data_IF_046202156785
#
_entry.id   IF_046202156785
#
_cell.length_a   1.000
_cell.length_b   1.000
_cell.length_c   1.000
_cell.angle_alpha   90.00
_cell.angle_beta   90.00
_cell.angle_gamma   90.00
#
_symmetry.space_group_name_H-M   'P 1'
#
loop_
_entity.id
_entity.type
_entity.pdbx_description
1 polymer ?
#
# COMPACT_ATOMS: atom_id res chain seq x y z
N UNK A 1 -72.04 22.92 52.49
CA UNK A 1 -71.65 24.03 51.76
C UNK A 1 -70.65 23.30 50.99
N UNK A 2 -71.12 22.87 49.82
CA UNK A 2 -70.09 22.62 48.77
C UNK A 2 -69.19 23.56 47.84
N UNK A 3 -68.02 23.86 48.11
CA UNK A 3 -67.56 24.37 46.86
C UNK A 3 -66.41 23.71 45.86
N UNK A 4 -67.49 23.85 44.27
CA UNK A 4 -66.82 23.53 43.02
C UNK A 4 -65.87 23.69 43.09
N UNK A 5 -64.24 22.73 42.67
CA UNK A 5 -62.94 23.23 42.07
C UNK A 5 -63.33 22.97 40.82
N UNK A 6 -63.28 24.01 39.98
CA UNK A 6 -63.32 23.65 38.32
C UNK A 6 -61.78 24.06 38.05
N UNK A 7 -61.38 22.42 37.44
CA UNK A 7 -59.49 22.40 36.77
C UNK A 7 -60.12 23.16 35.59
N UNK A 8 -59.21 23.84 34.76
CA UNK A 8 -58.65 24.45 33.62
C UNK A 8 -57.65 23.40 33.00
N UNK A 9 -58.29 22.75 31.49
CA UNK A 9 -57.40 22.30 31.54
C UNK A 9 -56.12 22.92 29.99
N UNK A 10 -55.37 23.34 30.70
CA UNK A 10 -54.54 24.07 29.38
C UNK A 10 -53.90 23.11 28.48
N UNK A 11 -54.05 23.11 26.86
CA UNK A 11 -53.71 22.22 26.07
C UNK A 11 -52.29 23.25 25.67
N UNK A 12 -51.01 22.03 26.12
CA UNK A 12 -50.05 22.67 25.53
C UNK A 12 -49.55 22.09 24.17
N UNK A 13 -49.82 22.64 22.86
CA UNK A 13 -49.39 22.42 21.53
C UNK A 13 -48.15 22.36 21.46
N UNK A 14 -47.21 21.31 20.88
CA UNK A 14 -46.11 21.20 20.59
C UNK A 14 -45.54 20.91 19.47
N UNK A 15 -45.03 22.42 19.02
CA UNK A 15 -44.41 22.52 17.65
C UNK A 15 -43.68 21.73 17.58
N UNK A 16 -43.87 20.69 16.88
CA UNK A 16 -42.45 19.93 16.43
C UNK A 16 -42.25 20.54 15.22
N UNK A 17 -41.29 21.25 15.39
CA UNK A 17 -40.02 22.00 14.21
C UNK A 17 -39.39 20.89 13.46
N UNK A 18 -39.91 20.73 12.45
CA UNK A 18 -38.83 19.88 11.72
C UNK A 18 -37.54 20.38 11.37
N UNK A 19 -36.53 20.58 12.20
CA UNK A 19 -35.55 20.55 11.35
C UNK A 19 -34.75 20.11 10.01
N UNK A 20 -35.26 20.63 9.12
CA UNK A 20 -34.78 20.17 8.08
C UNK A 20 -33.71 19.85 7.89
N UNK A 21 -33.20 18.83 6.98
CA UNK A 21 -31.14 18.72 7.34
C UNK A 21 -31.00 19.82 6.56
N UNK A 22 -30.13 21.00 7.62
CA UNK A 22 -28.84 21.39 6.67
C UNK A 22 -28.16 21.21 5.37
N UNK A 23 -28.71 21.67 4.39
CA UNK A 23 -27.54 20.80 3.05
C UNK A 23 -26.48 21.00 3.44
N UNK A 24 -25.31 20.40 3.99
CA UNK A 24 -24.04 20.39 3.72
C UNK A 24 -23.53 20.98 2.33
N UNK A 25 -22.85 22.06 2.83
CA UNK A 25 -22.61 22.89 1.41
C UNK A 25 -21.39 22.02 0.54
N UNK A 26 -21.97 22.24 -0.57
CA UNK A 26 -21.34 21.24 -1.48
C UNK A 26 -19.93 21.04 -1.59
N UNK A 27 -19.21 21.13 -0.61
CA UNK A 27 -17.56 20.46 -0.24
C UNK A 27 -16.82 18.98 -1.13
N UNK A 28 -16.68 19.33 -1.96
CA UNK A 28 -15.32 18.13 -2.44
C UNK A 28 -14.96 17.03 -1.15
N UNK A 29 -15.38 15.77 -0.49
CA UNK A 29 -14.77 15.09 0.23
C UNK A 29 -13.59 14.54 -0.45
N UNK A 30 -12.04 14.13 0.96
CA UNK A 30 -11.17 13.32 0.19
C UNK A 30 -11.71 11.91 -0.16
N UNK A 31 -12.42 10.72 0.12
CA UNK A 31 -13.45 10.30 -0.98
C UNK A 31 -13.66 10.34 -1.96
N UNK A 32 -14.50 11.33 -1.90
CA UNK A 32 -14.98 11.72 -3.46
C UNK A 32 -14.19 11.84 -4.47
N UNK A 33 -12.92 12.67 -4.21
CA UNK A 33 -12.26 12.76 -5.00
C UNK A 33 -10.80 11.49 -5.46
N UNK A 34 -10.70 10.80 -4.15
CA UNK A 34 -9.93 9.79 -4.30
C UNK A 34 -11.25 8.08 -5.22
N UNK A 35 -12.31 8.44 -4.90
CA UNK A 35 -13.44 7.62 -6.45
C UNK A 35 -13.24 8.30 -7.63
N UNK A 36 -13.03 9.71 -7.72
CA UNK A 36 -13.03 10.49 -8.73
C UNK A 36 -11.63 9.87 -9.32
N UNK A 37 -10.59 9.86 -8.91
CA UNK A 37 -9.55 9.90 -9.25
C UNK A 37 -9.28 8.19 -9.62
N UNK A 38 -9.55 7.55 -9.27
CA UNK A 38 -9.90 6.07 -9.25
C UNK A 38 -10.73 5.41 -10.67
N UNK A 39 -11.78 6.50 -11.31
CA UNK A 39 -12.44 6.16 -12.05
C UNK A 39 -13.52 5.26 -11.40
N UNK A 40 -13.66 5.99 -10.20
CA UNK A 40 -15.21 5.46 -9.73
C UNK A 40 -16.02 6.47 -9.51
N UNK A 41 -17.45 6.21 -9.45
CA UNK A 41 -18.18 7.37 -9.05
C UNK A 41 -18.54 7.76 -7.68
N UNK A 42 -17.99 9.17 -7.60
CA UNK A 42 -18.26 9.78 -6.06
C UNK A 42 -19.54 9.56 -5.56
N UNK A 43 -19.65 9.85 -4.67
CA UNK A 43 -20.89 9.92 -3.86
C UNK A 43 -22.25 10.65 -4.64
N UNK A 44 -23.43 10.22 -4.12
CA UNK A 44 -23.97 10.90 -4.42
C UNK A 44 -24.63 12.27 -4.10
N UNK A 45 -24.65 13.34 -5.07
CA UNK A 45 -24.56 14.51 -4.79
C UNK A 45 -23.35 15.56 -4.82
N UNK A 46 -22.27 14.48 -4.77
CA UNK A 46 -20.61 15.26 -4.78
C UNK A 46 -20.84 16.65 -5.74
N UNK A 47 -20.26 17.59 -5.75
CA UNK A 47 -19.57 18.08 -6.85
C UNK A 47 -18.80 17.78 -8.13
N UNK A 48 -18.57 17.02 -8.04
CA UNK A 48 -18.03 15.93 -8.94
C UNK A 48 -18.88 14.93 -9.84
N UNK A 49 -19.91 14.74 -9.58
CA UNK A 49 -20.52 13.97 -10.12
C UNK A 49 -20.62 14.30 -11.37
N UNK A 50 -20.77 16.36 -12.15
CA UNK A 50 -21.41 15.91 -13.56
C UNK A 50 -19.79 16.01 -14.05
N UNK A 51 -18.79 15.73 -13.82
CA UNK A 51 -17.22 15.63 -14.37
C UNK A 51 -17.44 14.40 -14.62
N UNK A 52 -18.12 13.69 -14.25
CA UNK A 52 -18.16 11.66 -14.74
C UNK A 52 -18.85 11.80 -16.28
N UNK A 53 -19.68 13.00 -17.14
CA UNK A 53 -20.00 12.33 -17.81
C UNK A 53 -19.27 13.10 -18.79
N UNK A 54 -18.09 13.53 -18.56
CA UNK A 54 -16.76 14.01 -19.51
C UNK A 54 -15.86 12.68 -20.46
N UNK A 55 -16.30 12.64 -21.47
CA UNK A 55 -15.70 11.67 -22.23
C UNK A 55 -14.12 11.11 -22.03
N UNK A 56 -13.13 11.91 -21.47
CA UNK A 56 -11.95 11.84 -20.18
C UNK A 56 -12.07 10.84 -19.87
N UNK A 57 -13.12 11.01 -18.56
CA UNK A 57 -13.46 10.55 -17.18
C UNK A 57 -13.84 9.37 -17.71
N UNK A 58 -14.51 9.16 -18.78
CA UNK A 58 -15.47 7.40 -18.88
C UNK A 58 -14.38 6.81 -19.33
N UNK A 59 -13.34 7.48 -20.56
CA UNK A 59 -12.37 6.64 -20.70
C UNK A 59 -11.33 6.30 -19.75
N UNK A 60 -10.82 6.88 -18.57
CA UNK A 60 -10.09 6.47 -17.47
C UNK A 60 -10.81 5.56 -16.91
N UNK A 61 -12.06 5.76 -16.70
CA UNK A 61 -12.35 4.64 -15.42
C UNK A 61 -12.60 3.17 -16.67
N UNK A 62 -13.18 3.77 -17.65
CA UNK A 62 -12.66 1.89 -18.27
C UNK A 62 -11.71 1.41 -18.42
N UNK A 63 -10.83 2.29 -18.29
CA UNK A 63 -8.92 2.12 -18.48
C UNK A 63 -8.68 1.23 -17.00
N UNK A 64 -8.87 1.65 -16.14
CA UNK A 64 -9.19 1.46 -14.72
C UNK A 64 -9.41 -0.11 -14.54
N UNK A 65 -10.75 0.15 -14.57
CA UNK A 65 -11.84 -1.00 -13.97
C UNK A 65 -11.39 -2.41 -14.90
N UNK A 66 -10.62 -2.16 -16.36
CA UNK A 66 -9.96 -3.33 -16.78
C UNK A 66 -8.57 -3.53 -16.11
N UNK A 67 -7.65 -2.48 -15.76
CA UNK A 67 -6.50 -3.08 -15.39
C UNK A 67 -6.28 -3.32 -13.75
N UNK A 68 -7.67 -2.52 -12.84
CA UNK A 68 -7.11 -3.15 -11.52
C UNK A 68 -7.87 -4.91 -11.55
N UNK A 69 -9.29 -4.72 -12.45
CA UNK A 69 -9.34 -6.41 -12.82
C UNK A 69 -8.66 -7.22 -13.03
N UNK A 70 -7.93 -6.80 -13.94
CA UNK A 70 -6.80 -7.82 -14.40
C UNK A 70 -5.89 -7.55 -13.19
N UNK A 71 -5.19 -7.36 -12.50
CA UNK A 71 -4.56 -7.20 -11.35
C UNK A 71 -4.99 -7.89 -10.06
N UNK A 72 -6.34 -7.84 -9.98
CA UNK A 72 -6.53 -8.33 -8.83
C UNK A 72 -7.05 -10.13 -8.76
N UNK A 73 -7.12 -10.30 -10.54
CA UNK A 73 -7.47 -11.79 -10.71
C UNK A 73 -5.63 -12.33 -11.50
N UNK A 74 -4.92 -11.54 -11.39
CA UNK A 74 -3.43 -12.00 -11.46
C UNK A 74 -2.77 -12.39 -10.12
N UNK A 75 -3.21 -11.22 -9.14
CA UNK A 75 -1.90 -10.81 -7.96
C UNK A 75 -3.01 -11.12 -7.05
N UNK A 76 -3.60 -9.89 -6.44
CA UNK A 76 -4.22 -9.60 -5.18
C UNK A 76 -5.12 -10.37 -4.61
N UNK A 77 -6.16 -11.03 -5.35
CA UNK A 77 -7.02 -12.31 -5.06
C UNK A 77 -5.95 -13.13 -4.13
N UNK A 78 -4.95 -14.17 -5.14
CA UNK A 78 -3.90 -14.94 -4.85
C UNK A 78 -3.15 -14.25 -3.94
N UNK A 79 -2.47 -13.46 -3.02
CA UNK A 79 -1.98 -12.56 -2.28
C UNK A 79 -2.82 -12.87 -1.43
N UNK A 80 -3.71 -12.37 -1.40
CA UNK A 80 -5.22 -12.43 0.28
C UNK A 80 -4.91 -13.61 0.25
N UNK A 81 -5.03 -14.52 -0.19
CA UNK A 81 -5.48 -16.08 -0.04
C UNK A 81 -3.88 -16.47 0.63
N UNK A 82 -2.97 -16.66 0.18
CA UNK A 82 -1.59 -17.21 0.54
C UNK A 82 -1.15 -16.33 1.75
N UNK A 83 -2.00 -14.87 2.24
CA UNK A 83 -1.39 -13.96 3.01
C UNK A 83 -2.87 -14.50 4.23
N UNK A 84 -3.73 -15.42 4.16
CA UNK A 84 -4.66 -15.84 4.75
C UNK A 84 -4.47 -17.10 5.46
N UNK A 85 -4.02 -18.09 4.73
CA UNK A 85 -3.18 -19.03 5.10
C UNK A 85 -2.21 -19.37 5.83
N UNK A 86 -0.92 -18.36 5.62
CA UNK A 86 0.32 -17.91 5.97
C UNK A 86 0.69 -17.18 7.47
N UNK A 87 -0.04 -16.34 7.42
CA UNK A 87 -0.12 -15.40 8.45
C UNK A 87 -1.07 -15.09 9.31
N UNK A 88 -0.57 -16.36 10.09
CA UNK A 88 -1.25 -16.63 11.54
C UNK A 88 -1.54 -15.69 12.80
N UNK A 89 -0.90 -14.48 12.71
CA UNK A 89 -1.06 -13.59 14.34
C UNK A 89 -0.25 -12.26 13.60
N UNK A 90 -1.28 -11.34 12.70
CA UNK A 90 -1.41 -9.95 12.45
C UNK A 90 -0.76 -9.29 13.29
N UNK A 91 0.30 -8.45 13.29
CA UNK A 91 0.57 -7.43 14.56
C UNK A 91 0.19 -6.01 13.40
N UNK A 92 -1.00 -5.21 14.48
CA UNK A 92 -1.78 -4.48 13.96
C UNK A 92 -0.82 -3.38 13.16
N UNK A 93 0.69 -2.86 13.27
CA UNK A 93 1.12 -2.26 12.64
C UNK A 93 2.22 -3.04 11.50
N UNK A 94 1.93 -2.64 10.19
CA UNK A 94 2.84 -3.14 8.79
C UNK A 94 3.53 -1.92 8.45
N UNK A 95 5.01 -1.97 8.33
CA UNK A 95 6.21 -1.34 7.71
C UNK A 95 6.10 -1.79 6.53
N UNK A 96 6.27 -1.13 5.33
CA UNK A 96 6.57 -0.94 4.09
C UNK A 96 7.63 -0.17 3.28
N UNK A 97 9.14 0.02 4.52
CA UNK A 97 9.86 0.70 3.33
C UNK A 97 10.13 0.57 2.29
N UNK A 98 10.81 1.75 1.59
CA UNK A 98 10.95 1.42 0.19
C UNK A 98 9.76 0.83 -0.70
N UNK A 99 8.43 1.65 -0.39
CA UNK A 99 7.19 1.26 -1.25
C UNK A 99 6.75 2.19 -2.14
N UNK A 100 7.42 3.16 -2.01
CA UNK A 100 6.78 4.75 -3.01
C UNK A 100 5.10 4.78 -2.21
N UNK A 101 4.04 5.38 -2.95
CA UNK A 101 3.07 4.98 -2.39
C UNK A 101 2.03 3.68 -2.24
N UNK A 102 2.82 2.57 -2.46
CA UNK A 102 2.18 1.10 -2.81
C UNK A 102 1.51 0.58 -1.35
N UNK A 103 0.36 1.42 -1.07
CA UNK A 103 -0.57 0.88 -0.08
C UNK A 103 -1.31 -0.67 -1.22
N UNK A 104 -1.47 -0.51 -2.45
CA UNK A 104 -2.21 -1.64 -2.59
C UNK A 104 -1.58 -3.34 -2.08
N UNK A 105 -0.17 -3.26 -2.48
CA UNK A 105 0.44 -4.55 -2.07
C UNK A 105 0.44 -4.34 -0.79
N UNK A 106 0.47 -3.44 0.22
CA UNK A 106 0.26 -3.15 2.02
C UNK A 106 -0.64 -3.79 2.27
N UNK A 107 -1.73 -3.73 1.52
CA UNK A 107 -3.01 -4.04 1.67
C UNK A 107 -3.31 -5.52 1.33
N UNK A 108 -3.00 -5.98 0.34
CA UNK A 108 -2.65 -7.49 -0.38
C UNK A 108 -2.29 -8.18 0.66
N UNK A 109 -1.30 -8.24 1.42
CA UNK A 109 -0.56 -9.10 2.49
C UNK A 109 -1.18 -9.06 3.77
N UNK A 110 -1.20 -7.35 3.98
CA UNK A 110 -1.76 -7.10 5.56
C UNK A 110 -2.86 -6.25 5.80
N UNK A 111 -4.04 -7.07 5.33
CA UNK A 111 -5.57 -6.66 5.08
C UNK A 111 -5.92 -6.28 6.59
N UNK A 112 -5.32 -6.79 7.87
CA UNK A 112 -5.85 -7.40 9.25
C UNK A 112 -4.98 -5.62 10.02
N UNK A 113 -4.00 -5.58 9.56
CA UNK A 113 -3.37 -4.67 10.51
C UNK A 113 -4.33 -2.99 9.68
N UNK A 114 -4.16 -1.96 11.23
CA UNK A 114 -4.93 -1.39 11.57
C UNK A 114 -4.00 0.23 11.27
N UNK A 115 -2.48 0.04 11.08
CA UNK A 115 -2.06 1.19 10.91
C UNK A 115 -0.82 0.51 10.08
N UNK A 116 -0.53 1.80 9.15
CA UNK A 116 0.20 1.25 8.06
C UNK A 116 1.37 2.63 7.60
N UNK A 117 3.01 2.33 7.98
CA UNK A 117 3.59 3.02 7.66
C UNK A 117 4.53 2.63 6.28
N UNK A 118 4.22 3.41 5.20
CA UNK A 118 4.85 3.74 4.01
C UNK A 118 6.06 4.59 4.05
N UNK A 119 7.32 4.49 3.16
CA UNK A 119 8.19 5.34 2.92
C UNK A 119 9.04 5.49 1.93
N UNK A 120 9.40 6.78 1.31
CA UNK A 120 10.09 6.93 -0.04
C UNK A 120 11.14 7.91 -0.11
N UNK A 121 11.49 8.06 -1.30
CA UNK A 121 12.19 9.71 -1.67
C UNK A 121 11.15 10.73 -2.27
N UNK A 122 10.27 10.45 -2.72
CA UNK A 122 8.76 10.94 -3.36
C UNK A 122 8.03 11.95 -2.22
N UNK A 123 8.33 13.28 -2.90
CA UNK A 123 7.46 14.22 -2.06
C UNK A 123 6.04 13.57 -1.88
N UNK A 124 5.29 14.08 -0.68
CA UNK A 124 3.94 14.26 -0.70
C UNK A 124 3.01 14.47 -1.63
N UNK A 125 3.39 15.52 -1.94
CA UNK A 125 2.61 16.28 -2.73
C UNK A 125 1.42 17.51 -1.67
N UNK A 126 0.25 17.95 -2.44
CA UNK A 126 -0.65 18.38 -1.90
C UNK A 126 -1.86 17.77 -2.04
N UNK A 127 -2.98 18.04 -1.29
CA UNK A 127 -4.06 17.43 -0.86
C UNK A 127 -5.25 17.43 -2.15
N UNK A 128 -5.07 16.77 -2.99
CA UNK A 128 -5.86 17.10 -4.77
C UNK A 128 -7.51 17.80 -4.82
N UNK A 129 -7.49 18.75 -5.42
CA UNK A 129 -7.95 20.13 -4.80
C UNK A 129 -8.50 19.85 -6.88
N UNK A 130 -9.32 19.08 -7.12
CA UNK A 130 -10.15 19.14 -8.34
C UNK A 130 -10.96 20.34 -8.91
N UNK A 131 -11.90 20.74 -7.92
CA UNK A 131 -12.08 21.44 -8.44
C UNK A 131 -11.54 23.21 -8.95
N UNK A 132 -9.94 22.96 -8.76
CA UNK A 132 -9.08 23.85 -9.05
C UNK A 132 -8.46 23.77 -10.84
N UNK A 133 -9.04 22.59 -11.17
CA UNK A 133 -8.46 22.42 -12.36
C UNK A 133 -8.99 22.82 -13.57
N UNK A 134 -8.25 23.95 -14.45
CA UNK A 134 -8.59 24.78 -15.15
C UNK A 134 -9.48 24.16 -16.05
N UNK A 135 -10.44 24.54 -16.92
CA UNK A 135 -11.30 23.96 -18.23
C UNK A 135 -10.33 23.13 -19.08
N UNK A 136 -10.98 21.84 -19.32
CA UNK A 136 -10.36 20.86 -19.91
C UNK A 136 -9.27 20.59 -19.87
N UNK A 137 -8.30 20.66 -18.45
CA UNK A 137 -7.67 20.61 -17.65
C UNK A 137 -7.73 19.08 -17.19
N UNK A 138 -8.96 18.25 -16.82
CA UNK A 138 -9.36 16.83 -16.28
C UNK A 138 -8.75 15.74 -17.21
N UNK A 139 -8.80 15.63 -18.45
CA UNK A 139 -8.42 15.11 -18.99
C UNK A 139 -6.71 14.07 -19.23
N UNK A 140 -6.03 15.73 -19.12
CA UNK A 140 -4.15 15.65 -19.31
C UNK A 140 -3.84 15.17 -17.76
N UNK A 141 -4.26 15.63 -16.22
CA UNK A 141 -4.43 15.37 -15.13
C UNK A 141 -5.12 13.79 -14.45
N UNK A 142 -6.23 12.96 -15.28
CA UNK A 142 -6.31 11.42 -15.13
C UNK A 142 -5.18 11.01 -16.06
N UNK A 143 -4.67 11.66 -17.38
CA UNK A 143 -3.88 10.70 -18.48
C UNK A 143 -2.32 10.79 -17.24
N UNK A 144 -2.18 12.09 -16.28
CA UNK A 144 -0.65 11.57 -15.34
C UNK A 144 -1.04 10.94 -14.58
N UNK A 145 -2.17 10.54 -14.21
CA UNK A 145 -2.46 9.58 -12.76
C UNK A 145 -1.76 7.99 -13.17
N UNK A 146 -3.02 7.91 -15.01
CA UNK A 146 -2.61 6.49 -15.48
C UNK A 146 -1.57 5.70 -15.77
N UNK A 147 -0.50 7.26 -15.96
CA UNK A 147 0.90 6.90 -16.49
C UNK A 147 1.73 6.53 -15.16
N UNK A 148 1.50 7.12 -14.07
CA UNK A 148 2.27 6.99 -13.11
C UNK A 148 1.95 5.90 -12.14
N UNK A 149 0.50 4.69 -12.78
CA UNK A 149 0.58 3.99 -12.08
C UNK A 149 1.01 2.75 -13.36
N UNK A 150 1.25 2.88 -14.39
CA UNK A 150 1.49 2.34 -15.47
C UNK A 150 2.21 0.72 -15.42
N UNK A 151 3.41 1.30 -14.61
CA UNK A 151 4.75 -0.19 -14.00
C UNK A 151 4.03 -0.54 -12.84
N UNK A 152 3.59 -0.15 -11.70
CA UNK A 152 2.87 -1.09 -10.65
C UNK A 152 1.42 -2.52 -11.22
N UNK A 153 0.68 -1.53 -12.15
CA UNK A 153 -0.52 -2.23 -12.73
C UNK A 153 0.29 -3.12 -13.90
N UNK A 154 1.53 -3.29 -14.63
CA UNK A 154 1.70 -4.05 -15.27
C UNK A 154 2.72 -5.17 -14.60
N UNK A 155 3.64 -4.40 -14.11
CA UNK A 155 4.21 -5.35 -12.85
C UNK A 155 5.07 -5.27 -11.53
N UNK A 156 4.01 -4.96 -10.94
CA UNK A 156 3.85 -5.19 -9.44
C UNK A 156 4.58 -4.39 -8.56
N UNK A 157 5.71 -3.28 -9.43
CA UNK A 157 6.35 -2.49 -8.96
C UNK A 157 6.22 -0.83 -9.34
N UNK A 158 6.68 0.18 -8.60
CA UNK A 158 6.83 1.43 -9.24
C UNK A 158 8.34 1.42 -9.49
N UNK A 159 8.50 2.06 -11.31
CA UNK A 159 9.85 2.99 -11.50
C UNK A 159 9.92 4.30 -10.99
N UNK A 160 10.84 4.80 -9.87
CA UNK A 160 10.60 5.55 -9.47
C UNK A 160 11.27 6.84 -10.53
N UNK A 161 11.95 6.40 -11.41
CA UNK A 161 12.32 7.87 -12.08
C UNK A 161 11.31 8.04 -12.59
N UNK A 162 9.95 7.42 -13.28
CA UNK A 162 9.19 7.63 -14.05
C UNK A 162 8.21 8.12 -13.06
N UNK A 163 7.97 7.70 -12.12
CA UNK A 163 6.97 8.24 -10.93
C UNK A 163 6.82 9.57 -10.48
N UNK A 164 8.20 9.91 -10.89
CA UNK A 164 8.86 11.47 -10.03
C UNK A 164 9.12 12.44 -11.56
N UNK A 165 8.61 12.33 -12.72
CA UNK A 165 8.89 12.68 -13.97
C UNK A 165 7.58 13.13 -13.80
N UNK A 166 6.21 12.07 -13.83
CA UNK A 166 4.90 12.42 -14.26
C UNK A 166 4.08 12.87 -13.17
N UNK A 167 4.64 12.76 -11.43
CA UNK A 167 3.94 13.62 -10.28
C UNK A 167 4.58 14.79 -10.16
N UNK A 168 5.43 15.61 -11.09
CA UNK A 168 6.23 16.69 -10.35
C UNK A 168 5.60 18.17 -11.29
N UNK A 169 4.44 17.65 -11.93
CA UNK A 169 4.01 18.97 -12.35
C UNK A 169 2.10 18.76 -12.53
N UNK A 170 1.64 20.14 -11.85
CA UNK A 170 0.17 20.23 -11.65
C UNK A 170 -0.61 20.30 -10.33
N UNK A 171 -1.68 20.29 -10.61
CA UNK A 171 -2.97 19.78 -8.96
C UNK A 171 -2.58 18.68 -8.67
N UNK A 172 -2.18 17.93 -9.38
CA UNK A 172 -1.90 15.92 -8.81
C UNK A 172 -0.76 15.74 -8.58
N UNK A 173 0.07 16.75 -7.80
CA UNK A 173 1.82 16.44 -8.00
C UNK A 173 1.66 15.34 -6.75
N UNK A 174 2.67 14.94 -6.48
CA UNK A 174 3.06 13.64 -5.29
C UNK A 174 2.64 12.70 -5.06
N UNK A 175 2.56 12.47 -4.22
CA UNK A 175 2.45 10.69 -3.91
C UNK A 175 1.01 10.20 -3.49
N UNK A 176 0.26 11.50 -3.28
CA UNK A 176 -1.04 11.62 -2.26
C UNK A 176 -2.39 11.10 -3.37
N UNK A 177 -2.15 11.43 -4.55
CA UNK A 177 -3.18 11.26 -5.75
C UNK A 177 -3.47 9.49 -6.22
N UNK A 178 -1.83 8.98 -5.96
CA UNK A 178 -1.89 7.77 -6.03
C UNK A 178 -2.38 6.82 -4.50
N UNK A 179 -2.31 7.18 -3.61
CA UNK A 179 -2.87 6.68 -2.64
C UNK A 179 -4.26 6.49 -2.61
N UNK A 180 -4.76 7.58 -2.81
CA UNK A 180 -5.92 7.92 -3.06
C UNK A 180 -6.90 6.83 -3.86
N UNK A 181 -6.33 6.59 -5.27
CA UNK A 181 -6.86 5.70 -6.50
C UNK A 181 -6.59 4.28 -5.61
N UNK A 182 -5.31 3.93 -4.37
CA UNK A 182 -5.43 2.93 -4.38
C UNK A 182 -6.30 2.47 -3.05
N UNK A 183 -6.49 3.70 -1.79
CA UNK A 183 -7.92 3.57 -0.69
C UNK A 183 -8.82 2.96 -1.89
N UNK A 184 -9.56 4.02 -2.80
CA UNK A 184 -9.94 3.52 -3.21
C UNK A 184 -10.70 2.14 -3.71
N UNK A 185 -9.82 1.79 -4.61
CA UNK A 185 -9.66 0.44 -5.73
C UNK A 185 -9.33 -0.77 -4.24
N UNK A 186 -9.12 -0.34 -3.78
CA UNK A 186 -8.96 -1.39 -2.45
C UNK A 186 -9.99 -1.42 -1.28
N UNK A 187 -10.97 -1.06 -2.15
CA UNK A 187 -12.49 -0.66 -1.30
C UNK A 187 -12.48 -0.14 0.24
N UNK A 188 -11.51 0.89 0.47
CA UNK A 188 -11.19 1.65 1.71
C UNK A 188 -12.01 3.43 1.34
N UNK A 189 -12.44 3.82 2.27
CA UNK A 189 -13.32 4.80 2.49
C UNK A 189 -12.47 6.18 3.77
N UNK A 190 -11.97 6.76 2.75
CA UNK A 190 -10.97 7.84 3.56
C UNK A 190 -12.28 9.05 4.24
N UNK A 191 -11.67 9.19 5.55
CA UNK A 191 -12.48 9.79 6.49
C UNK A 191 -11.26 11.29 6.66
N UNK A 192 -10.17 11.12 6.58
CA UNK A 192 -9.49 11.88 7.17
C UNK A 192 -8.38 12.55 6.34
N UNK A 193 -7.56 13.57 6.41
CA UNK A 193 -6.14 13.59 5.41
C UNK A 193 -5.54 14.73 5.84
N UNK A 194 -4.74 14.64 6.66
CA UNK A 194 -3.86 15.41 7.40
C UNK A 194 -2.39 15.61 7.44
N UNK A 195 -1.78 16.86 6.65
CA UNK A 195 -0.34 16.84 6.27
C UNK A 195 0.42 16.64 8.03
N UNK A 196 1.35 15.72 7.86
CA UNK A 196 2.14 16.04 9.19
C UNK A 196 3.33 15.67 8.88
N UNK A 197 4.34 16.52 9.82
CA UNK A 197 5.99 16.36 9.74
C UNK A 197 6.62 15.46 11.34
N UNK A 198 7.59 15.01 11.18
CA UNK A 198 8.65 14.62 12.02
C UNK A 198 9.39 15.69 12.71
N UNK A 199 9.72 15.88 13.79
CA UNK A 199 10.77 16.50 14.22
C UNK A 199 12.16 15.50 14.28
N UNK A 200 13.24 15.57 14.50
CA UNK A 200 14.30 15.05 15.04
C UNK A 200 14.48 13.81 15.99
N UNK A 201 13.28 14.20 16.96
CA UNK A 201 13.44 13.17 17.96
C UNK A 201 12.31 12.18 17.51
N UNK A 202 11.28 12.32 16.53
CA UNK A 202 10.16 11.46 15.95
C UNK A 202 8.45 11.58 16.43
N UNK A 203 8.58 12.90 16.79
CA UNK A 203 7.38 13.31 17.58
C UNK A 203 6.74 14.06 16.31
N UNK A 204 5.51 13.88 16.23
CA UNK A 204 4.50 13.65 14.84
C UNK A 204 3.94 15.52 15.27
N UNK A 205 4.13 16.38 14.46
CA UNK A 205 3.23 17.45 14.10
C UNK A 205 2.11 17.36 13.16
N UNK A 206 1.04 18.02 13.70
CA UNK A 206 0.03 18.15 12.66
C UNK A 206 -0.10 19.69 11.58
N UNK A 207 -0.96 20.23 11.03
CA UNK A 207 -0.57 21.18 10.51
C UNK A 207 -1.12 22.23 10.87
N UNK A 208 -0.15 23.19 11.04
CA UNK A 208 -0.28 24.81 12.13
C UNK A 208 0.39 24.49 12.89
N UNK A 209 1.25 23.60 13.14
CA UNK A 209 2.12 22.97 14.44
C UNK A 209 3.51 23.67 13.71
N UNK A 210 4.87 23.81 14.22
CA UNK A 210 6.26 24.45 13.82
C UNK A 210 7.00 23.01 14.29
N UNK A 211 7.67 22.09 13.33
CA UNK A 211 8.44 21.00 13.65
C UNK A 211 9.77 21.05 13.33
N UNK A 212 9.69 22.54 13.40
CA UNK A 212 11.28 22.95 13.26
C UNK A 212 11.85 22.61 11.19
N UNK A 213 13.24 23.19 10.85
CA UNK A 213 13.73 22.82 9.76
C UNK A 213 13.60 22.05 9.12
N UNK A 214 14.34 21.18 9.67
CA UNK A 214 14.31 19.38 9.03
C UNK A 214 13.38 18.59 9.38
N UNK A 215 12.41 18.98 9.64
CA UNK A 215 11.44 18.24 9.71
C UNK A 215 11.20 16.86 8.32
N UNK A 216 10.75 15.70 9.00
CA UNK A 216 10.28 15.12 7.64
C UNK A 216 8.98 15.07 7.52
N UNK A 217 8.67 15.57 6.48
CA UNK A 217 7.40 15.85 6.13
C UNK A 217 6.41 14.21 5.75
N UNK A 218 5.18 14.11 5.78
CA UNK A 218 4.34 12.94 5.85
C UNK A 218 3.03 13.34 5.38
N UNK A 219 2.23 12.44 5.25
CA UNK A 219 0.41 12.43 5.68
C UNK A 219 0.28 11.43 6.49
N UNK A 220 -0.64 11.88 7.62
CA UNK A 220 -1.68 11.02 7.73
C UNK A 220 -2.82 11.04 6.94
N UNK A 221 -3.91 9.58 6.51
CA UNK A 221 -5.00 9.08 6.06
C UNK A 221 -5.56 8.56 6.88
N UNK A 222 -6.46 8.92 7.38
CA UNK A 222 -7.88 7.53 8.39
C UNK A 222 -8.42 7.25 7.34
N UNK A 223 -9.05 6.21 7.23
CA UNK A 223 -9.48 5.24 6.48
C UNK A 223 -10.34 4.27 7.21
N UNK A 224 -11.47 4.18 6.22
CA UNK A 224 -12.08 2.07 7.10
C UNK A 224 -12.69 1.22 5.64
N UNK A 225 -12.30 0.67 6.03
CA UNK A 225 -12.50 -0.68 5.65
C UNK A 225 -13.96 -1.58 4.87
N UNK A 226 -14.13 -2.42 4.42
CA UNK A 226 -15.72 -2.75 3.98
C UNK A 226 -16.22 -3.11 6.05
N UNK A 227 -15.60 -3.77 6.72
CA UNK A 227 -15.54 -3.98 8.17
C UNK A 227 -16.29 -2.18 9.13
N UNK A 228 -15.93 -1.50 8.19
CA UNK A 228 -16.51 -0.26 8.86
C UNK A 228 -14.98 0.18 9.98
N UNK A 229 -14.02 -0.79 10.34
CA UNK A 229 -13.27 -0.19 11.17
C UNK A 229 -12.45 1.07 10.55
N UNK A 230 -12.17 1.92 12.01
CA UNK A 230 -10.86 3.00 11.18
C UNK A 230 -9.52 2.37 11.71
N UNK A 231 -8.78 2.39 10.16
CA UNK A 231 -7.34 2.32 10.13
C UNK A 231 -6.34 4.01 10.04
N UNK A 232 -5.65 3.58 9.92
CA UNK A 232 -4.29 4.40 9.64
C UNK A 232 -3.46 4.29 8.63
N UNK A 233 -2.97 5.05 7.77
CA UNK A 233 -1.82 5.04 7.00
C UNK A 233 -1.52 6.46 6.85
N UNK A 234 0.16 5.99 7.30
CA UNK A 234 1.10 7.19 6.84
C UNK A 234 2.20 6.75 6.53
N UNK A 235 2.33 8.19 5.40
CA UNK A 235 3.19 8.11 4.21
C UNK A 235 4.22 9.19 4.73
N UNK A 236 5.98 8.52 4.62
CA UNK A 236 6.89 10.22 4.45
C UNK A 236 7.82 9.90 3.15
N UNK A 237 7.70 11.56 2.88
CA UNK A 237 8.97 10.99 1.90
C UNK A 237 10.17 11.38 2.80
N UNK A 238 11.16 10.57 2.93
CA UNK A 238 11.82 10.31 4.13
C UNK A 238 13.29 9.82 2.78
N UNK A 239 14.83 10.09 3.05
CA UNK A 239 15.96 8.93 2.60
C UNK A 239 16.23 8.00 4.15
N UNK A 240 15.78 6.89 3.37
CA UNK A 240 16.12 5.98 4.22
C UNK A 240 18.31 4.89 4.36
N UNK A 241 18.89 6.10 3.69
CA UNK A 241 20.11 5.73 4.01
C UNK A 241 20.66 5.87 5.53
N UNK A 242 21.91 5.72 5.41
CA UNK A 242 22.38 6.14 7.13
C UNK A 242 22.09 7.43 7.88
N UNK A 243 22.96 8.08 6.48
CA UNK A 243 22.78 9.55 6.80
C UNK A 243 21.29 10.22 6.60
N UNK A 244 20.44 10.07 6.04
CA UNK A 244 19.17 10.59 6.26
C UNK A 244 18.58 9.66 7.11
N UNK A 245 18.17 8.49 7.58
CA UNK A 245 17.66 8.37 9.32
C UNK A 245 18.31 8.59 10.35
N UNK A 246 19.71 9.08 10.10
CA UNK A 246 20.29 10.13 11.42
C UNK A 246 19.75 11.33 11.11
N UNK A 247 19.50 11.94 10.13
CA UNK A 247 18.90 13.48 10.06
C UNK A 247 17.74 13.54 10.57
N UNK A 248 16.57 12.55 10.62
CA UNK A 248 15.26 12.35 10.59
C UNK A 248 14.77 11.72 11.48
N UNK A 249 13.66 11.95 12.19
CA UNK A 249 12.84 11.31 13.44
C UNK A 249 12.11 10.02 12.46
N UNK A 250 12.54 9.56 11.23
CA UNK A 250 11.11 8.67 10.92
C UNK A 250 11.86 7.42 11.56
N UNK A 251 12.89 6.70 11.70
CA UNK A 251 12.61 5.47 12.77
C UNK A 251 12.23 5.58 14.52
N UNK A 252 12.66 6.66 14.56
CA UNK A 252 12.07 6.92 16.11
C UNK A 252 10.81 6.65 16.01
N UNK A 253 9.66 7.51 15.32
CA UNK A 253 8.43 7.64 14.95
C UNK A 253 8.07 5.96 14.91
N UNK A 254 8.70 5.24 14.01
CA UNK A 254 8.62 3.94 13.77
C UNK A 254 8.54 3.10 14.67
N UNK A 255 9.72 2.87 15.57
CA UNK A 255 9.74 2.57 16.85
C UNK A 255 8.21 2.66 18.08
N UNK A 256 8.10 3.84 18.14
CA UNK A 256 6.66 3.78 18.75
C UNK A 256 5.25 2.69 18.42
N UNK A 257 5.70 2.66 16.91
CA UNK A 257 4.34 2.18 16.75
C UNK A 257 5.12 0.39 16.46
N UNK A 258 6.27 -0.12 17.06
CA UNK A 258 6.74 -1.43 17.18
C UNK A 258 5.95 -2.49 18.11
N UNK A 259 6.23 -3.82 18.19
CA UNK A 259 6.74 -4.36 16.81
C UNK A 259 5.56 -4.72 16.26
N UNK A 260 6.04 -4.42 14.60
CA UNK A 260 4.93 -4.74 13.30
C UNK A 260 5.41 -6.13 12.66
N UNK A 261 4.50 -5.95 11.46
CA UNK A 261 5.20 -6.51 10.25
C UNK A 261 5.84 -6.14 8.97
N UNK A 262 6.78 -6.15 8.55
CA UNK A 262 7.30 -5.50 7.16
C UNK A 262 7.28 -6.20 6.11
N UNK A 263 6.85 -5.48 4.83
CA UNK A 263 6.88 -6.19 3.47
C UNK A 263 8.27 -4.98 2.76
N UNK A 264 9.21 -5.88 1.89
CA UNK A 264 10.55 -5.46 1.42
C UNK A 264 10.12 -5.94 0.07
N UNK A 265 9.40 -5.29 -0.91
CA UNK A 265 9.58 -5.71 -2.64
C UNK A 265 10.12 -4.69 -3.04
N UNK A 266 10.83 -5.07 -4.05
CA UNK A 266 11.75 -4.33 -5.13
C UNK A 266 12.70 -3.56 -4.54
N UNK A 267 13.16 -3.51 -3.66
CA UNK A 267 14.03 -2.73 -2.43
C UNK A 267 15.05 -1.90 -3.08
N UNK A 268 15.81 -2.24 -4.57
CA UNK A 268 16.53 -1.57 -5.59
C UNK A 268 18.12 -2.58 -4.60
N UNK A 269 17.87 -3.52 -3.69
CA UNK A 269 18.77 -4.37 -2.88
C UNK A 269 19.40 -3.16 -2.09
N UNK A 270 19.02 -2.28 -1.95
CA UNK A 270 19.40 -1.29 -1.02
C UNK A 270 20.03 -1.88 0.69
N UNK A 271 19.34 -2.72 0.51
CA UNK A 271 19.63 -3.21 2.15
C UNK A 271 20.48 -4.52 2.28
N UNK A 272 21.24 -4.54 0.98
CA UNK A 272 22.34 -5.06 0.55
C UNK A 272 23.44 -4.21 0.94
N UNK A 273 23.68 -2.94 0.79
CA UNK A 273 25.11 -1.91 0.94
C UNK A 273 25.01 -1.58 2.43
N UNK A 274 25.96 -1.15 2.94
CA UNK A 274 26.76 -0.88 4.02
C UNK A 274 26.16 0.49 4.45
N UNK A 275 25.53 1.49 3.06
CA UNK A 275 24.85 2.59 3.68
C UNK A 275 23.25 2.45 4.31
N UNK A 276 22.83 1.48 4.21
CA UNK A 276 21.67 1.26 4.67
C UNK A 276 21.40 -0.04 5.69
N UNK A 277 22.75 -0.03 6.88
CA UNK A 277 22.81 -0.61 7.78
C UNK A 277 21.30 -0.24 8.95
N UNK A 278 21.18 0.89 9.24
CA UNK A 278 20.51 1.56 10.60
C UNK A 278 19.36 1.04 9.64
N UNK A 279 18.89 1.35 9.05
CA UNK A 279 17.15 0.92 8.08
C UNK A 279 17.11 -0.45 8.75
N UNK A 280 18.00 -1.14 8.13
CA UNK A 280 17.99 -2.98 8.07
C UNK A 280 17.97 -3.33 9.56
N UNK A 281 18.65 -2.49 10.13
CA UNK A 281 18.72 -2.85 11.75
C UNK A 281 17.55 -2.87 12.42
N UNK A 282 17.13 -1.99 12.42
CA UNK A 282 15.68 -0.97 12.62
C UNK A 282 14.59 -2.75 11.80
N UNK A 283 14.61 -3.18 10.89
CA UNK A 283 13.31 -4.03 10.67
C UNK A 283 13.74 -5.26 10.72
N UNK A 284 15.03 -5.29 11.33
CA UNK A 284 15.42 -7.19 12.27
C UNK A 284 15.13 -6.80 13.63
N UNK A 285 15.16 -5.40 14.29
CA UNK A 285 14.67 -5.49 15.92
C UNK A 285 12.77 -5.47 15.62
N UNK A 286 12.28 -5.16 14.63
CA UNK A 286 11.00 -4.16 15.39
C UNK A 286 9.69 -5.10 14.27
N UNK A 287 10.38 -6.29 13.79
CA UNK A 287 9.29 -6.72 12.89
C UNK A 287 9.36 -8.28 13.28
N UNK A 288 8.24 -8.63 13.92
CA UNK A 288 8.01 -9.93 14.36
C UNK A 288 7.52 -10.76 13.04
N UNK A 289 7.12 -10.45 11.69
CA UNK A 289 7.28 -11.35 10.40
C UNK A 289 8.17 -10.14 9.37
N UNK A 290 8.77 -10.80 8.33
CA UNK A 290 9.15 -9.83 7.01
C UNK A 290 8.67 -10.85 5.94
N UNK A 291 8.24 -10.08 5.12
CA UNK A 291 7.68 -10.91 4.04
C UNK A 291 8.71 -9.66 2.92
N UNK A 292 9.72 -10.75 1.81
CA UNK A 292 10.24 -10.08 0.97
C UNK A 292 10.46 -11.16 -0.34
N UNK A 293 11.03 -10.51 -1.16
CA UNK A 293 11.64 -10.72 -2.52
C UNK A 293 13.42 -10.75 -2.07
N UNK A 294 13.86 -11.31 -3.10
CA UNK A 294 15.21 -11.14 -3.11
C UNK A 294 15.84 -10.05 -2.78
N UNK A 295 15.55 -8.68 -3.36
CA UNK A 295 15.81 -7.52 -3.46
C UNK A 295 15.89 -7.19 -1.74
N UNK A 296 14.96 -7.34 -0.80
CA UNK A 296 15.17 -7.65 0.59
C UNK A 296 16.24 -7.66 1.46
N UNK A 297 16.40 -7.83 2.67
CA UNK A 297 17.31 -8.04 3.67
C UNK A 297 18.09 -9.48 3.47
N UNK A 298 19.67 -9.64 3.24
CA UNK A 298 20.24 -11.07 2.88
C UNK A 298 19.79 -11.51 4.40
N UNK A 299 19.88 -13.20 3.63
CA UNK A 299 19.89 -13.91 4.63
C UNK A 299 20.79 -13.93 5.47
N UNK A 300 22.45 -13.37 5.50
CA UNK A 300 23.63 -13.35 6.48
C UNK A 300 23.32 -12.58 7.17
N UNK A 301 22.13 -11.45 7.70
CA UNK A 301 22.61 -10.69 8.49
C UNK A 301 20.98 -10.74 9.32
N UNK A 302 20.65 -12.41 8.83
CA UNK A 302 19.30 -13.09 9.90
C UNK A 302 20.30 -13.76 11.29
N UNK A 303 19.74 -13.59 12.37
CA UNK A 303 20.39 -14.25 13.22
C UNK A 303 19.46 -15.26 13.20
N UNK A 304 20.10 -17.09 13.08
CA UNK A 304 19.51 -18.09 12.35
C UNK A 304 18.46 -18.70 13.79
N UNK A 305 19.07 -18.26 15.08
CA UNK A 305 18.57 -18.34 16.47
C UNK A 305 17.28 -17.56 16.81
N UNK A 306 17.13 -16.79 16.17
CA UNK A 306 15.81 -15.91 16.52
C UNK A 306 14.95 -16.07 15.17
N UNK A 307 14.78 -16.50 14.02
CA UNK A 307 14.04 -16.21 12.97
C UNK A 307 13.96 -17.71 11.77
N UNK A 308 12.80 -17.95 11.50
CA UNK A 308 12.32 -18.99 11.00
C UNK A 308 12.10 -18.95 9.54
N UNK A 309 12.40 -19.52 8.68
CA UNK A 309 12.59 -19.31 7.31
C UNK A 309 11.27 -20.25 6.23
N UNK A 310 10.40 -19.72 5.90
CA UNK A 310 9.45 -20.07 4.82
C UNK A 310 9.36 -20.01 3.45
N UNK A 311 10.55 -20.07 2.37
CA UNK A 311 10.32 -20.06 1.28
C UNK A 311 9.16 -20.23 -0.10
N UNK A 312 8.99 -19.63 -0.89
CA UNK A 312 8.24 -19.36 -1.53
C UNK A 312 8.43 -19.13 -3.34
N UNK A 313 8.08 -20.06 -3.96
CA UNK A 313 8.22 -20.27 -5.34
C UNK A 313 10.01 -20.11 -5.84
N UNK A 314 10.65 -19.49 -6.88
CA UNK A 314 11.77 -20.21 -7.59
C UNK A 314 12.69 -18.95 -7.21
N UNK A 315 13.99 -19.35 -6.72
CA UNK A 315 15.52 -18.40 -6.99
C UNK A 315 16.20 -18.06 -7.80
N UNK A 316 15.71 -17.50 -9.01
CA UNK A 316 16.41 -17.75 -10.18
C UNK A 316 17.81 -16.52 -10.53
N UNK A 317 18.21 -15.93 -9.16
CA UNK A 317 18.85 -15.26 -8.91
C UNK A 317 18.71 -13.55 -8.93
N UNK A 318 19.63 -12.04 -8.70
CA UNK A 318 19.02 -11.33 -9.44
C UNK A 318 18.90 -10.95 -10.57
N UNK A 319 18.24 -9.90 -10.66
CA UNK A 319 17.72 -9.20 -11.71
C UNK A 319 18.60 -8.72 -12.59
N UNK A 320 19.11 -8.68 -13.81
CA UNK A 320 19.82 -7.92 -14.62
C UNK A 320 21.13 -7.22 -14.29
N UNK A 321 20.16 -6.16 -13.46
CA UNK A 321 20.64 -4.49 -13.27
C UNK A 321 21.58 -4.64 -11.96
N UNK A 322 21.14 -6.10 -11.52
CA UNK A 322 21.68 -6.24 -10.12
C UNK A 322 22.51 -7.56 -10.63
N UNK A 323 23.64 -7.79 -11.28
CA UNK A 323 23.95 -8.95 -11.01
C UNK A 323 25.24 -9.85 -10.08
N UNK A 324 25.75 -8.57 -9.21
CA UNK A 324 26.66 -8.89 -8.21
C UNK A 324 25.62 -8.89 -6.71
N UNK A 325 24.65 -9.56 -7.09
CA UNK A 325 23.25 -9.19 -5.47
C UNK A 325 22.81 -10.50 -5.23
N UNK A 326 23.29 -11.57 -6.12
CA UNK A 326 23.65 -12.79 -6.06
C UNK A 326 23.93 -13.81 -4.66
N UNK A 327 22.70 -14.34 -3.89
CA UNK A 327 23.53 -14.81 -2.18
C UNK A 327 22.89 -16.36 -2.55
N UNK A 328 23.97 -16.92 -2.59
CA UNK A 328 23.97 -18.47 -1.79
C UNK A 328 23.04 -19.23 -1.50
N UNK A 329 23.35 -18.81 -0.10
CA UNK A 329 22.60 -19.13 1.02
C UNK A 329 20.86 -18.89 0.47
N UNK A 330 20.32 -18.19 -0.21
CA UNK A 330 19.33 -17.97 -0.72
C UNK A 330 18.98 -18.88 -2.05
N UNK A 331 19.62 -19.18 -2.53
CA UNK A 331 19.55 -20.37 -3.68
C UNK A 331 19.61 -21.73 -3.06
N UNK A 332 20.19 -22.11 -1.59
CA UNK A 332 19.99 -23.24 -1.09
C UNK A 332 18.77 -22.97 -0.08
N UNK A 333 18.23 -22.43 0.33
CA UNK A 333 17.09 -22.34 0.84
C UNK A 333 15.94 -22.06 0.30
N UNK A 334 16.22 -21.69 -0.99
CA UNK A 334 15.09 -21.79 -2.21
C UNK A 334 14.81 -22.96 -3.01
N UNK A 335 15.78 -24.27 -2.57
CA UNK A 335 15.65 -25.32 -2.97
C UNK A 335 14.82 -26.07 -2.42
N UNK A 336 14.22 -26.09 -0.61
CA UNK A 336 12.86 -26.47 -0.74
C UNK A 336 11.83 -25.48 -0.35
N UNK A 337 11.90 -24.47 -1.51
CA UNK A 337 10.52 -23.80 -1.24
C UNK A 337 9.35 -24.61 -1.93
N UNK A 338 7.94 -23.86 -0.91
CA UNK A 338 6.93 -24.34 -1.58
C UNK A 338 5.87 -23.54 -2.71
N UNK A 339 5.65 -24.12 -3.81
CA UNK A 339 4.88 -23.11 -4.74
C UNK A 339 3.91 -22.02 -4.14
N UNK A 340 3.66 -21.28 -5.53
CA UNK A 340 3.42 -19.87 -5.35
C UNK A 340 2.64 -19.88 -6.38
N UNK A 341 1.37 -19.05 -6.96
CA UNK A 341 0.59 -18.89 -7.76
C UNK A 341 0.64 -17.48 -8.50
N UNK A 342 1.29 -16.54 -7.66
CA UNK A 342 1.34 -15.26 -8.14
C UNK A 342 2.76 -14.42 -7.91
N UNK A 343 3.31 -13.60 -8.77
CA UNK A 343 4.06 -12.81 -8.94
C UNK A 343 4.08 -11.66 -8.02
N UNK A 344 5.67 -11.19 -7.72
CA UNK A 344 5.61 -10.61 -6.37
C UNK A 344 7.38 -9.66 -7.27
N UNK A 345 7.25 -8.51 -6.70
CA UNK A 345 8.33 -7.79 -6.73
C UNK A 345 8.72 -7.35 -8.57
N UNK A 346 10.56 -7.93 -8.50
CA UNK A 346 11.33 -7.69 -10.27
C UNK A 346 11.05 -8.99 -10.86
N UNK A 347 10.13 -10.12 -10.02
CA UNK A 347 10.17 -11.42 -10.56
C UNK A 347 8.07 -11.68 -10.41
N UNK A 348 7.77 -10.54 -11.28
CA UNK A 348 6.60 -10.40 -11.41
C UNK A 348 5.85 -11.44 -11.92
N UNK A 349 6.47 -12.35 -12.57
CA UNK A 349 5.71 -13.51 -13.44
C UNK A 349 5.92 -14.77 -12.29
N UNK A 350 4.36 -15.63 -12.16
CA UNK A 350 4.61 -16.17 -11.18
C UNK A 350 5.37 -17.41 -11.21
N UNK A 351 6.19 -17.74 -12.49
CA UNK A 351 6.86 -19.24 -12.56
C UNK A 351 8.67 -18.29 -12.06
N UNK A 352 8.48 -17.58 -11.79
CA UNK A 352 9.98 -16.48 -11.36
C UNK A 352 9.89 -15.88 -10.31
N UNK A 353 8.83 -15.97 -9.91
CA UNK A 353 8.77 -15.08 -8.50
C UNK A 353 9.33 -15.99 -6.98
N UNK A 354 9.80 -15.20 -6.45
CA UNK A 354 10.64 -15.42 -5.15
C UNK A 354 9.86 -14.57 -3.91
N UNK A 355 9.23 -15.42 -3.14
CA UNK A 355 8.90 -14.77 -1.74
C UNK A 355 9.21 -15.70 -0.50
N UNK A 356 9.82 -14.89 0.41
CA UNK A 356 10.56 -15.31 1.66
C UNK A 356 9.76 -14.64 2.85
N UNK A 357 8.91 -15.61 3.34
CA UNK A 357 8.00 -15.28 4.61
C UNK A 357 9.52 -15.86 5.91
N UNK A 358 9.99 -14.38 6.63
CA UNK A 358 10.83 -14.65 7.53
C UNK A 358 9.98 -14.55 8.98
N UNK A 359 10.02 -15.53 10.15
CA UNK A 359 8.94 -15.33 11.35
C UNK A 359 9.74 -14.96 12.59
N UNK A 360 9.74 -14.35 13.34
CA UNK A 360 10.67 -14.44 14.86
C UNK A 360 10.27 -15.18 15.57
N UNK A 361 11.31 -15.81 16.37
CA UNK A 361 11.07 -16.81 17.12
C UNK A 361 10.67 -15.97 18.39
N UNK A 362 9.40 -16.30 19.45
CA UNK A 362 9.23 -15.54 20.26
C UNK A 362 10.26 -16.20 21.30
N UNK A 363 10.64 -15.29 22.40
CA UNK A 363 12.28 -14.99 23.39
C UNK A 363 11.65 -15.91 24.43
N UNK A 364 10.23 -16.48 24.45
CA UNK A 364 10.50 -17.41 25.85
C UNK A 364 10.25 -18.41 25.47
N UNK A 365 10.71 -19.09 24.25
CA UNK A 365 10.33 -20.64 23.89
C UNK A 365 9.03 -20.99 23.35
N UNK A 366 7.84 -20.40 23.72
CA UNK A 366 6.68 -20.49 23.31
C UNK A 366 6.95 -21.25 21.60
N UNK A 367 6.17 -22.16 21.26
CA UNK A 367 6.70 -22.94 19.69
C UNK A 367 5.59 -21.53 18.78
N UNK A 368 6.08 -21.24 18.03
CA UNK A 368 5.08 -20.58 16.86
C UNK A 368 3.80 -21.66 16.91
N UNK A 369 2.52 -21.55 16.62
CA UNK A 369 1.23 -21.91 16.26
C UNK A 369 1.39 -22.21 14.89
N UNK A 370 2.11 -23.61 14.65
CA UNK A 370 2.19 -24.25 13.56
C UNK A 370 1.11 -24.31 12.72
N UNK A 371 1.27 -23.70 11.24
CA UNK A 371 -0.15 -23.56 10.88
C UNK A 371 -0.38 -25.09 10.44
N UNK A 372 -1.29 -25.93 10.96
CA UNK A 372 -1.56 -26.67 10.13
C UNK A 372 -2.54 -27.19 8.99
N UNK A 373 -1.30 -27.49 7.97
CA UNK A 373 -1.41 -27.98 6.41
C UNK A 373 -0.93 -29.08 6.21
N UNK A 374 -0.79 -30.02 6.79
CA UNK A 374 -0.04 -31.65 6.39
C UNK A 374 -1.26 -31.81 5.73
N UNK A 375 -1.62 -31.43 4.90
CA UNK A 375 -2.36 -32.31 3.87
C UNK A 375 -0.87 -32.89 2.84
N UNK A 376 -1.44 -34.55 2.60
CA UNK A 376 -0.86 -35.01 1.70
C UNK A 376 -0.72 -34.69 0.71
N UNK A 377 0.07 -34.85 -0.73
CA UNK A 377 -0.10 -34.37 -1.63
C UNK A 377 -0.94 -35.66 -2.32
N UNK A 378 -2.17 -35.17 -2.65
CA UNK A 378 -3.08 -36.43 -3.81
C UNK A 378 -2.32 -37.05 -4.42
N UNK A 379 -2.66 -38.17 -4.78
CA UNK A 379 -1.69 -38.97 -5.98
C UNK A 379 -1.96 -38.82 -7.43
N UNK A 380 -1.09 -38.35 -8.47
CA UNK A 380 -1.40 -38.45 -9.93
C UNK A 380 -2.16 -39.22 -10.19
N UNK A 381 -3.37 -39.04 -11.01
CA UNK A 381 -4.44 -38.98 -11.69
C UNK A 381 -3.93 -39.17 -13.27
N UNK A 382 -4.15 -40.28 -14.14
CA UNK A 382 -4.02 -40.51 -15.19
C UNK A 382 -4.12 -39.23 -16.27
N UNK A 383 -3.10 -39.30 -17.52
CA UNK A 383 -2.70 -37.89 -18.06
C UNK A 383 -3.43 -37.86 -18.82
N UNK A 384 -4.08 -36.21 -18.76
CA UNK A 384 -4.97 -35.76 -19.48
C UNK A 384 -4.19 -35.33 -20.96
N UNK A 385 -5.28 -34.87 -21.78
CA UNK A 385 -4.39 -34.74 -23.41
C UNK A 385 -4.07 -33.67 -23.41
N UNK A 386 -2.94 -33.31 -23.93
CA UNK A 386 -2.44 -31.56 -24.14
C UNK A 386 -3.38 -30.68 -25.39
N UNK A 387 -3.89 -29.95 -24.60
CA UNK A 387 -4.47 -28.94 -24.74
C UNK A 387 -3.24 -27.72 -25.59
N UNK A 388 -4.20 -27.34 -26.63
CA UNK A 388 -2.93 -26.74 -27.73
C UNK A 388 -2.74 -25.24 -27.08
N UNK A 389 -1.37 -24.71 -26.92
CA UNK A 389 -0.75 -23.36 -26.35
C UNK A 389 -1.90 -22.27 -27.17
N UNK A 390 -2.37 -21.53 -26.37
CA UNK A 390 -2.63 -19.80 -26.60
C UNK A 390 -1.74 -19.19 -27.52
N UNK A 391 -2.37 -18.53 -28.22
CA UNK A 391 -1.72 -17.22 -29.02
C UNK A 391 -0.38 -16.50 -28.13
N UNK A 392 0.51 -16.37 -28.63
CA UNK A 392 1.81 -15.60 -27.95
C UNK A 392 1.45 -13.79 -27.87
N UNK A 393 0.65 -13.29 -27.65
CA UNK A 393 0.28 -12.23 -27.23
C UNK A 393 0.22 -11.27 -26.42
N UNK A 394 1.22 -10.95 -25.31
CA UNK A 394 1.03 -9.37 -24.19
C UNK A 394 2.31 -9.53 -24.40
N UNK A 395 2.85 -8.01 -25.02
CA UNK A 395 3.65 -6.97 -24.95
C UNK A 395 5.20 -7.11 -24.27
N UNK A 396 6.07 -7.79 -24.85
CA UNK A 396 7.08 -7.53 -24.53
C UNK A 396 7.75 -5.91 -24.45
N UNK A 397 8.36 -5.48 -23.22
CA UNK A 397 8.71 -4.35 -23.04
C UNK A 397 9.35 -3.80 -24.37
N UNK A 398 9.21 -2.28 -24.49
CA UNK A 398 9.97 -1.74 -25.77
C UNK A 398 11.88 -2.50 -25.60
N UNK A 399 12.64 -3.01 -26.64
CA UNK A 399 13.87 -3.23 -26.88
C UNK A 399 14.34 -2.27 -25.99
N UNK A 400 15.38 -1.53 -25.35
CA UNK A 400 16.13 -0.47 -24.89
C UNK A 400 15.33 0.14 -23.95
N UNK A 401 14.65 -0.02 -23.25
CA UNK A 401 14.18 0.22 -21.77
C UNK A 401 15.58 -0.07 -20.14
N UNK A 402 16.53 0.92 -20.29
CA UNK A 402 17.56 0.60 -19.30
C UNK A 402 16.47 1.00 -17.99
N UNK A 403 16.65 0.17 -17.00
CA UNK A 403 16.19 0.40 -16.25
C UNK A 403 16.58 1.54 -14.94
N UNK A 404 17.85 1.99 -14.92
CA UNK A 404 18.45 2.90 -14.35
C UNK A 404 19.61 3.23 -15.15
N UNK A 405 19.23 4.35 -15.68
CA UNK A 405 20.62 5.61 -16.18
C UNK A 405 20.79 6.65 -15.36
N UNK A 406 22.05 7.06 -14.71
CA UNK A 406 22.71 7.65 -13.76
C UNK A 406 22.27 9.05 -13.38
#
# INVERSE_FOLDING_TARGET
MLQSLKIAAAAAAIFFAASAPLCAADTVTADDTARFLAGMPPSAGSPLTPLTKDPSWQRHAKFFDTAFGQLEQRQLSKIHGWAESNLAAPRPTMFYMFSGPDFLYANAFHSKASTYVLSALEPVGSVPDLTRLPHGGIGSALYSVERSLGSILSFSFFITKQMKTDLHAGQLSGTLPILYVFLARSGKTIRDVSPIALDDKGAAYFANENPGPNATRGVRIIFAGSDGAEKTLYYFSTDLSNSGVRASGFLKFCATLAPGNSLIKSASYLLHSGNFTTVRDFILANSATIIQDDSGVPLAYYDPKKWRFFPFGRYLGPIGEFPGRHQQSYAELFRRAQPIDFGIGYRWRTHESNLLLAVKVPSDGSAPVESTSSTEPPRPGPRARRVPRPPRDVGEPPRGFRWFSR
#
